data_IF_205884447804
#
_entry.id   IF_205884447804
#
_cell.length_a   1.000
_cell.length_b   1.000
_cell.length_c   1.000
_cell.angle_alpha   90.00
_cell.angle_beta   90.00
_cell.angle_gamma   90.00
#
_symmetry.space_group_name_H-M   'P 1'
#
loop_
_entity.id
_entity.type
_entity.pdbx_description
1 polymer ?
#
# COMPACT_ATOMS: atom_id res chain seq x y z
N UNK A 1 16.95 -20.49 6.10
CA UNK A 1 17.68 -19.21 6.27
C UNK A 1 16.16 -18.46 6.64
N UNK A 2 15.68 -17.98 7.94
CA UNK A 2 14.43 -17.52 8.03
C UNK A 2 14.43 -15.99 7.60
N UNK A 3 14.11 -15.40 6.23
CA UNK A 3 14.13 -14.23 6.20
C UNK A 3 13.88 -13.30 6.81
N UNK A 4 14.62 -12.14 6.70
CA UNK A 4 14.22 -10.76 8.19
C UNK A 4 12.57 -10.47 7.89
N UNK A 5 12.28 -10.12 8.99
CA UNK A 5 10.80 -9.82 9.13
C UNK A 5 10.35 -8.23 8.87
N UNK A 6 10.53 -8.15 7.37
CA UNK A 6 10.36 -6.72 7.09
C UNK A 6 9.26 -5.71 8.04
N UNK A 7 9.48 -5.00 9.03
CA UNK A 7 9.02 -4.34 9.83
C UNK A 7 7.32 -3.45 8.85
N UNK A 8 6.77 -3.82 9.15
CA UNK A 8 5.01 -3.66 8.57
C UNK A 8 4.83 -1.85 9.75
N UNK A 9 4.40 -1.14 8.61
CA UNK A 9 4.59 0.08 8.92
C UNK A 9 2.87 0.42 8.59
N UNK A 10 2.06 1.05 9.73
CA UNK A 10 0.35 1.32 8.91
C UNK A 10 0.68 2.40 8.84
N UNK A 11 -0.13 3.13 7.58
CA UNK A 11 -0.01 4.36 7.34
C UNK A 11 -1.27 5.09 6.81
N UNK A 12 -1.36 6.33 6.81
CA UNK A 12 -2.98 6.81 6.63
C UNK A 12 -2.79 7.15 5.53
N UNK A 13 -3.96 6.91 4.41
CA UNK A 13 -3.37 6.98 3.20
C UNK A 13 -4.82 7.76 2.75
N UNK A 14 -4.81 9.02 1.94
CA UNK A 14 -5.89 9.39 0.92
C UNK A 14 -6.19 8.29 -0.23
N UNK A 15 -7.34 8.23 -0.54
CA UNK A 15 -7.24 7.37 -1.98
C UNK A 15 -8.41 7.77 -2.62
N UNK A 16 -8.23 8.10 -4.13
CA UNK A 16 -9.77 8.22 -5.12
C UNK A 16 -10.02 6.83 -5.51
N UNK A 17 -11.20 6.79 -5.70
CA UNK A 17 -11.97 5.54 -6.36
C UNK A 17 -12.09 6.31 -7.33
N UNK A 18 -11.79 5.74 -8.71
CA UNK A 18 -12.28 6.23 -9.95
C UNK A 18 -13.75 5.29 -10.57
N UNK A 19 -14.16 5.73 -11.45
CA UNK A 19 -15.58 5.28 -12.32
C UNK A 19 -15.48 4.06 -12.82
N UNK A 20 -14.55 3.58 -13.08
CA UNK A 20 -14.15 1.98 -13.00
C UNK A 20 -14.10 1.11 -11.57
N UNK A 21 -13.66 1.74 -10.34
CA UNK A 21 -13.65 0.93 -8.88
C UNK A 21 -12.08 1.09 -8.76
N UNK A 22 -11.26 1.28 -9.66
CA UNK A 22 -9.84 1.45 -9.40
C UNK A 22 -9.26 2.20 -7.97
N UNK A 23 -8.75 1.83 -7.31
CA UNK A 23 -8.68 2.58 -6.04
C UNK A 23 -7.56 3.29 -6.15
N UNK A 24 -6.53 4.61 -6.11
CA UNK A 24 -5.80 5.29 -6.72
C UNK A 24 -5.04 5.92 -5.05
N UNK A 25 -3.99 5.67 -4.57
CA UNK A 25 -3.54 6.53 -3.79
C UNK A 25 -2.82 7.56 -4.55
N UNK A 26 -3.77 8.87 -3.64
CA UNK A 26 -2.67 10.51 -3.58
C UNK A 26 -2.06 10.93 -2.58
N UNK A 27 -2.56 10.80 -1.74
CA UNK A 27 -1.32 10.72 -0.37
C UNK A 27 -1.28 9.80 0.38
N UNK A 28 0.14 10.02 1.11
CA UNK A 28 0.47 9.57 2.99
C UNK A 28 0.63 10.27 3.88
N UNK A 29 -0.28 10.08 4.75
CA UNK A 29 0.03 11.02 6.47
C UNK A 29 1.27 10.39 6.88
N UNK A 30 2.38 11.27 7.19
CA UNK A 30 3.24 10.74 7.20
C UNK A 30 3.88 11.30 8.86
N UNK A 31 4.17 10.98 10.17
CA UNK A 31 4.38 12.33 11.17
C UNK A 31 3.59 13.93 10.89
N UNK A 32 1.92 13.31 10.78
CA UNK A 32 1.00 14.30 10.83
C UNK A 32 1.57 15.59 9.25
N UNK A 33 2.35 15.03 8.50
CA UNK A 33 2.63 15.71 7.41
C UNK A 33 1.67 15.17 6.27
N UNK A 34 1.08 15.15 5.10
CA UNK A 34 0.60 14.58 4.23
C UNK A 34 1.74 15.05 2.85
N UNK A 35 2.15 14.11 2.63
CA UNK A 35 2.91 13.92 1.62
C UNK A 35 1.98 13.30 0.13
N UNK A 36 2.66 13.94 -1.31
CA UNK A 36 1.50 13.64 -2.48
C UNK A 36 2.42 12.41 -2.99
N UNK A 37 1.63 11.53 -3.07
CA UNK A 37 2.42 10.52 -4.20
C UNK A 37 2.04 10.56 -5.07
N UNK A 38 2.83 10.03 -6.35
CA UNK A 38 2.63 9.71 -7.76
C UNK A 38 2.89 8.16 -7.95
N UNK A 39 1.57 7.47 -9.09
CA UNK A 39 1.86 5.92 -9.00
C UNK A 39 2.04 5.88 -10.12
N UNK A 40 3.40 5.28 -10.29
CA UNK A 40 4.12 4.92 -11.61
C UNK A 40 3.67 2.80 -11.87
N UNK A 41 3.38 2.11 -11.37
CA UNK A 41 3.05 0.88 -10.97
C UNK A 41 1.88 0.63 -10.45
N UNK A 42 0.85 -0.94 -10.76
CA UNK A 42 0.38 -1.39 -9.45
C UNK A 42 0.23 -3.25 -9.78
N UNK A 43 0.62 -4.15 -9.03
CA UNK A 43 0.50 -4.88 -9.39
C UNK A 43 0.18 -6.33 -8.13
N UNK A 44 -0.36 -7.14 -7.96
CA UNK A 44 -0.59 -7.93 -6.43
C UNK A 44 0.63 -7.91 -6.15
N UNK A 45 0.09 -8.04 -4.62
CA UNK A 45 1.57 -8.00 -3.89
C UNK A 45 2.18 -9.23 -3.69
N UNK A 46 1.42 -10.53 -4.07
CA UNK A 46 2.29 -11.78 -4.06
C UNK A 46 3.36 -11.76 -5.40
N UNK A 47 3.39 -11.06 -5.85
CA UNK A 47 4.20 -11.02 -7.18
C UNK A 47 5.10 -9.83 -6.82
N UNK A 48 5.28 -9.37 -5.78
CA UNK A 48 6.29 -8.40 -5.40
C UNK A 48 7.16 -9.16 -4.57
N UNK A 49 6.63 -9.67 -3.59
CA UNK A 49 7.32 -10.07 -2.12
C UNK A 49 7.10 -11.85 -1.73
N UNK A 50 7.00 -12.25 -2.74
CA UNK A 50 6.85 -13.55 -1.82
C UNK A 50 5.88 -14.44 -1.58
N UNK A 51 5.93 -15.64 -1.13
CA UNK A 51 4.55 -16.48 -1.15
C UNK A 51 3.52 -15.86 0.56
N UNK A 52 3.12 -15.94 0.19
CA UNK A 52 1.79 -15.35 1.79
C UNK A 52 1.47 -14.25 1.62
N UNK A 53 1.82 -12.89 1.20
CA UNK A 53 1.50 -11.68 0.66
C UNK A 53 0.58 -11.76 -0.15
N UNK A 54 -0.63 -11.24 0.09
CA UNK A 54 -2.12 -11.31 0.12
C UNK A 54 -2.17 -9.79 -0.43
N UNK A 55 -3.38 -9.31 -1.21
CA UNK A 55 -3.51 -7.75 -0.93
C UNK A 55 -2.49 -7.33 -2.76
N UNK A 56 -2.85 -5.56 -2.75
CA UNK A 56 -2.42 -5.10 -3.31
C UNK A 56 -0.88 -4.55 -3.51
N UNK A 57 -0.39 -4.02 -4.39
CA UNK A 57 1.41 -3.27 -4.11
C UNK A 57 1.00 -2.17 -5.45
N UNK A 58 1.63 -1.15 -4.76
CA UNK A 58 1.44 0.65 -5.71
C UNK A 58 3.21 0.63 -5.46
N UNK A 59 3.53 0.80 -6.96
CA UNK A 59 4.73 1.51 -6.99
C UNK A 59 4.62 2.96 -6.85
N UNK A 60 4.93 3.71 -6.07
CA UNK A 60 4.75 5.65 -5.83
C UNK A 60 6.36 5.99 -5.66
N UNK A 61 6.13 7.03 -6.42
CA UNK A 61 7.01 8.43 -6.01
C UNK A 61 7.09 8.99 -5.19
N UNK A 62 7.65 9.08 -3.96
CA UNK A 62 7.74 10.49 -3.35
C UNK A 62 8.60 11.24 -3.47
N UNK A 63 8.51 12.37 -3.91
CA UNK A 63 9.57 13.35 -4.34
C UNK A 63 10.07 12.58 -5.51
N UNK A 64 11.55 12.55 -5.33
CA UNK A 64 12.28 11.67 -6.61
C UNK A 64 12.47 10.39 -5.97
N UNK A 65 11.78 9.75 -5.09
CA UNK A 65 12.28 8.29 -4.34
C UNK A 65 10.98 6.92 -4.93
N UNK A 66 11.31 6.20 -5.32
CA UNK A 66 9.86 5.25 -5.74
C UNK A 66 10.27 4.51 -4.30
N UNK A 67 8.74 3.73 -3.66
CA UNK A 67 8.57 3.43 -2.66
C UNK A 67 7.42 2.43 -3.15
N UNK A 68 7.73 1.40 -2.15
CA UNK A 68 6.23 0.08 -2.70
C UNK A 68 5.62 0.46 -1.42
N UNK A 69 3.71 0.94 -1.50
CA UNK A 69 3.05 1.13 -1.05
C UNK A 69 2.02 -0.15 -1.01
N UNK A 70 2.23 -1.25 -0.27
CA UNK A 70 0.80 -2.29 -0.30
C UNK A 70 -0.33 -1.89 0.74
N UNK A 71 -1.49 -2.68 0.01
CA UNK A 71 -2.85 -2.58 0.05
C UNK A 71 -2.97 -4.12 0.72
N UNK A 72 -3.37 -4.17 1.98
CA UNK A 72 -3.88 -5.54 2.46
C UNK A 72 -5.61 -5.35 2.70
N UNK A 73 -6.15 -6.58 2.03
CA UNK A 73 -7.83 -6.50 2.34
C UNK A 73 -8.07 -6.74 3.58
N UNK A 74 -9.09 -6.56 4.07
CA UNK A 74 -9.75 -6.87 5.41
C UNK A 74 -10.07 -7.88 5.16
N UNK A 75 -10.74 -8.76 5.99
CA UNK A 75 -11.54 -9.70 6.09
C UNK A 75 -13.06 -9.99 5.35
N UNK A 76 -13.79 -10.39 4.58
CA UNK A 76 -15.21 -10.10 3.97
C UNK A 76 -16.14 -10.15 5.06
N UNK A 77 -15.78 -10.39 6.22
CA UNK A 77 -16.82 -10.78 7.01
C UNK A 77 -17.34 -9.02 7.86
N UNK A 78 -16.22 -8.30 7.71
CA UNK A 78 -16.58 -6.98 8.48
C UNK A 78 -16.45 -5.52 7.04
N UNK A 79 -17.52 -5.68 6.47
CA UNK A 79 -17.97 -4.99 5.15
C UNK A 79 -17.30 -3.63 4.99
N UNK A 80 -17.48 -2.95 6.49
CA UNK A 80 -17.06 -1.72 6.81
C UNK A 80 -15.24 -1.45 6.69
N UNK A 81 -15.08 -2.34 7.05
CA UNK A 81 -13.15 -2.52 7.04
C UNK A 81 -12.74 -2.92 5.50
N UNK A 82 -12.64 -1.95 4.34
CA UNK A 82 -12.08 -1.92 3.51
C UNK A 82 -10.61 -3.02 3.56
N UNK A 83 -9.94 -2.39 4.20
CA UNK A 83 -8.40 -2.73 4.11
C UNK A 83 -7.55 -1.54 4.81
N UNK A 84 -6.16 -2.02 4.75
CA UNK A 84 -5.28 -1.17 5.58
C UNK A 84 -3.69 -1.06 4.64
N UNK A 85 -3.42 0.21 4.40
CA UNK A 85 -2.16 0.35 3.93
C UNK A 85 -1.20 0.70 5.11
N UNK A 86 0.32 -0.29 4.05
CA UNK A 86 1.26 -0.21 5.06
C UNK A 86 2.15 0.24 4.11
N UNK A 87 3.56 0.43 4.60
CA UNK A 87 5.05 0.32 3.91
C UNK A 87 5.90 -0.55 4.40
N UNK A 88 7.35 -1.09 3.79
CA UNK A 88 7.88 -2.22 4.79
C UNK A 88 9.13 -1.27 4.94
N UNK A 89 9.47 -1.51 5.95
CA UNK A 89 10.80 -0.84 6.42
C UNK A 89 11.92 -2.26 6.72
N UNK A 90 13.19 -2.15 6.12
CA UNK A 90 14.10 -3.11 6.66
C UNK A 90 14.72 -2.62 8.26
#
# INVERSE_FOLDING_TARGET
MKGDKSKRIYVTVESVFDQTGYMQPVSITWNHHVIPVQVRDFRPAASMAGEGKSGDCYTVLIGSQEKHLFFERASHLFPSRVGRWFVEVD
#
